data_IF_327272485497
#
_entry.id   IF_327272485497
#
_cell.length_a   1.000
_cell.length_b   1.000
_cell.length_c   1.000
_cell.angle_alpha   90.00
_cell.angle_beta   90.00
_cell.angle_gamma   90.00
#
_symmetry.space_group_name_H-M   'P 1'
#
loop_
_entity.id
_entity.type
_entity.pdbx_description
1 polymer ?
#
# COMPACT_ATOMS: atom_id res chain seq x y z
N UNK A 1 -1.33 -7.36 -19.47
CA UNK A 1 -0.34 -7.94 -18.60
C UNK A 1 -0.20 -9.54 -18.60
N UNK A 2 -1.90 -9.89 -18.93
CA UNK A 2 -1.82 -11.39 -18.46
C UNK A 2 -0.94 -11.79 -19.66
N UNK A 3 -0.76 -11.79 -20.70
CA UNK A 3 -0.16 -12.22 -22.17
C UNK A 3 1.57 -12.43 -21.28
N UNK A 4 2.01 -11.07 -20.31
CA UNK A 4 3.06 -11.06 -20.28
C UNK A 4 3.33 -11.86 -19.18
N UNK A 5 2.70 -11.84 -18.11
CA UNK A 5 3.11 -13.29 -16.99
C UNK A 5 2.90 -14.78 -17.75
N UNK A 6 1.60 -14.63 -18.19
CA UNK A 6 1.93 -16.40 -19.29
C UNK A 6 3.18 -16.30 -20.00
N UNK A 7 3.97 -15.49 -20.73
CA UNK A 7 5.37 -15.26 -21.58
C UNK A 7 6.06 -15.66 -20.21
N UNK A 8 6.06 -14.90 -19.41
CA UNK A 8 7.10 -15.06 -18.38
C UNK A 8 7.02 -17.02 -17.81
N UNK A 9 6.04 -17.21 -17.83
CA UNK A 9 6.05 -18.79 -16.99
C UNK A 9 5.92 -19.51 -18.22
N UNK A 10 5.57 -19.70 -19.26
CA UNK A 10 5.31 -21.05 -20.41
C UNK A 10 6.16 -20.74 -21.34
N UNK A 11 7.16 -19.75 -21.67
CA UNK A 11 8.14 -19.45 -22.47
C UNK A 11 9.48 -18.85 -21.67
N UNK A 12 9.42 -18.55 -20.65
CA UNK A 12 10.61 -18.17 -20.18
C UNK A 12 11.11 -18.99 -18.85
N UNK A 13 9.76 -20.05 -18.46
CA UNK A 13 9.97 -21.31 -17.48
C UNK A 13 10.08 -20.53 -15.88
N UNK A 14 9.89 -19.45 -15.77
CA UNK A 14 9.97 -19.05 -14.49
C UNK A 14 8.49 -19.57 -13.70
N UNK A 15 8.76 -20.01 -12.43
CA UNK A 15 7.99 -20.30 -11.62
C UNK A 15 7.26 -19.00 -11.23
N UNK A 16 6.07 -18.91 -10.99
CA UNK A 16 5.18 -18.39 -10.33
C UNK A 16 5.89 -17.13 -9.08
N UNK A 17 6.17 -18.15 -7.99
CA UNK A 17 7.06 -17.48 -6.79
C UNK A 17 8.33 -16.80 -7.17
N UNK A 18 8.96 -17.17 -8.65
CA UNK A 18 10.14 -15.80 -8.94
C UNK A 18 10.31 -14.34 -9.50
N UNK A 19 8.53 -14.71 -9.43
CA UNK A 19 8.66 -13.50 -10.22
C UNK A 19 7.92 -12.46 -9.27
N UNK A 20 8.29 -11.26 -9.49
CA UNK A 20 8.06 -9.96 -8.83
C UNK A 20 7.85 -8.96 -9.64
N UNK A 21 6.57 -8.40 -9.40
CA UNK A 21 5.91 -7.48 -10.21
C UNK A 21 5.96 -5.89 -9.81
N UNK A 22 6.87 -5.46 -10.76
CA UNK A 22 7.21 -4.11 -10.09
C UNK A 22 6.28 -2.75 -11.28
N UNK A 23 5.43 -1.87 -10.36
CA UNK A 23 5.05 -1.07 -11.22
C UNK A 23 4.84 0.74 -10.55
N UNK A 24 4.62 1.47 -11.56
CA UNK A 24 4.90 2.81 -11.49
C UNK A 24 3.56 3.74 -12.30
N UNK A 25 3.14 4.14 -11.17
CA UNK A 25 1.95 5.18 -11.74
C UNK A 25 0.58 4.42 -11.80
N UNK A 26 -0.13 4.39 -13.09
CA UNK A 26 -0.97 3.79 -13.66
C UNK A 26 -0.78 2.28 -14.18
N UNK A 27 0.39 2.06 -14.09
CA UNK A 27 0.74 0.78 -14.13
C UNK A 27 0.26 -0.26 -12.79
N UNK A 28 0.18 0.95 -11.79
CA UNK A 28 -0.17 0.01 -10.47
C UNK A 28 -1.80 -1.00 -10.97
N UNK A 29 -2.27 -0.33 -11.50
CA UNK A 29 -3.80 -0.68 -11.77
C UNK A 29 -3.19 -2.01 -12.58
N UNK A 30 -3.00 -2.29 -13.56
CA UNK A 30 -2.42 -3.49 -13.79
C UNK A 30 -1.32 -4.68 -13.16
N UNK A 31 -0.76 -4.39 -12.43
CA UNK A 31 -0.11 -4.88 -11.22
C UNK A 31 -0.68 -5.64 -10.27
N UNK A 32 -1.72 -4.39 -9.98
CA UNK A 32 -2.79 -5.44 -8.87
C UNK A 32 -3.90 -6.09 -9.40
N UNK A 33 -4.04 -5.75 -10.66
CA UNK A 33 -5.03 -7.12 -11.29
C UNK A 33 -4.15 -8.72 -11.53
N UNK A 34 -2.54 -8.24 -12.09
CA UNK A 34 -1.93 -9.49 -12.32
C UNK A 34 -1.89 -10.16 -10.90
N UNK A 35 -1.54 -9.46 -9.56
CA UNK A 35 -1.40 -10.06 -8.40
C UNK A 35 -2.66 -10.73 -7.81
N UNK A 36 -3.82 -10.01 -8.08
CA UNK A 36 -4.81 -11.00 -7.54
C UNK A 36 -5.55 -11.84 -8.98
N UNK A 37 -4.82 -12.48 -9.85
CA UNK A 37 -4.97 -13.32 -11.36
C UNK A 37 -4.16 -14.11 -11.03
N UNK A 38 -2.88 -14.21 -10.16
CA UNK A 38 -1.68 -15.17 -9.98
C UNK A 38 -1.38 -15.13 -8.85
N UNK A 39 -2.05 -15.20 -7.63
CA UNK A 39 -2.11 -15.63 -6.41
C UNK A 39 -0.43 -16.01 -5.99
N UNK A 40 0.14 -16.73 -7.12
CA UNK A 40 1.44 -17.89 -6.21
C UNK A 40 2.71 -16.90 -6.92
N UNK A 41 2.24 -15.78 -7.00
CA UNK A 41 3.41 -14.50 -7.40
C UNK A 41 4.24 -14.04 -6.24
N UNK A 42 5.50 -14.01 -6.63
CA UNK A 42 6.33 -13.78 -5.57
C UNK A 42 6.15 -12.56 -4.88
N UNK A 43 6.04 -11.28 -5.29
CA UNK A 43 5.62 -10.13 -4.27
C UNK A 43 5.21 -9.01 -5.46
N UNK A 44 4.64 -7.88 -4.86
CA UNK A 44 4.16 -6.62 -5.55
C UNK A 44 5.08 -5.40 -4.90
N UNK A 45 5.68 -4.42 -5.86
CA UNK A 45 6.02 -3.23 -5.19
C UNK A 45 5.27 -2.33 -6.34
N UNK A 46 4.75 -0.69 -5.66
CA UNK A 46 3.59 -0.34 -6.45
C UNK A 46 4.70 1.05 -5.89
N UNK A 47 5.56 1.98 -6.92
CA UNK A 47 6.18 3.32 -6.94
C UNK A 47 4.75 4.35 -7.57
N UNK A 48 4.85 5.45 -6.97
CA UNK A 48 4.24 6.70 -7.21
C UNK A 48 1.97 6.42 -7.64
N UNK A 49 1.52 5.09 -6.91
CA UNK A 49 0.90 4.70 -7.64
C UNK A 49 -0.66 5.26 -6.74
N UNK A 50 -1.88 4.94 -6.68
CA UNK A 50 -2.98 5.06 -6.54
C UNK A 50 -3.77 4.06 -5.81
N UNK A 51 -5.19 4.10 -4.80
CA UNK A 51 -6.02 3.49 -4.65
C UNK A 51 -6.80 3.50 -5.66
N UNK A 52 -7.01 4.70 -5.88
CA UNK A 52 -8.94 4.69 -6.90
C UNK A 52 -8.28 6.60 -7.81
N UNK A 53 -9.15 5.89 -9.09
CA UNK A 53 -8.65 7.10 -9.92
C UNK A 53 -9.77 8.41 -10.10
N UNK A 54 -11.04 7.90 -8.90
CA UNK A 54 -12.03 9.23 -9.26
C UNK A 54 -11.11 10.57 -8.57
N UNK A 55 -10.60 10.60 -7.28
CA UNK A 55 -9.71 11.70 -6.75
C UNK A 55 -8.93 12.56 -7.75
N UNK A 56 -7.88 11.26 -8.15
CA UNK A 56 -7.23 11.90 -9.23
C UNK A 56 -7.92 12.91 -10.56
N UNK A 57 -8.87 12.08 -11.17
CA UNK A 57 -9.35 12.68 -12.18
C UNK A 57 -10.48 14.14 -11.56
N UNK A 58 -10.99 14.27 -10.23
CA UNK A 58 -11.37 15.03 -10.16
C UNK A 58 -10.43 16.63 -9.64
N UNK A 59 -9.33 16.40 -9.02
CA UNK A 59 -8.49 16.88 -9.17
C UNK A 59 -8.15 17.96 -10.66
N UNK A 60 -8.22 17.07 -11.50
CA UNK A 60 -7.57 17.84 -13.06
C UNK A 60 -8.81 18.63 -13.81
N UNK A 61 -10.40 18.02 -13.11
CA UNK A 61 -11.40 18.06 -14.32
C UNK A 61 -11.95 19.99 -13.12
N UNK A 62 -12.74 20.46 -13.94
CA UNK A 62 -13.52 21.49 -13.69
C UNK A 62 -14.56 21.21 -12.64
N UNK A 63 -14.91 21.65 -11.12
CA UNK A 63 -15.32 21.05 -10.45
C UNK A 63 -16.98 21.98 -10.60
N UNK A 64 -17.52 22.10 -11.76
CA UNK A 64 -18.70 22.11 -12.06
C UNK A 64 -18.85 20.96 -12.58
N UNK A 65 -17.96 19.99 -13.09
CA UNK A 65 -18.43 18.87 -13.91
C UNK A 65 -18.34 17.46 -12.60
N UNK A 66 -17.90 17.61 -11.63
CA UNK A 66 -17.86 17.04 -11.08
C UNK A 66 -18.74 15.68 -10.76
N UNK A 67 -20.12 15.42 -11.28
CA UNK A 67 -21.17 14.42 -11.31
C UNK A 67 -20.60 13.84 -12.65
N UNK A 68 -20.60 14.44 -13.48
CA UNK A 68 -20.49 13.29 -14.81
C UNK A 68 -18.89 12.75 -15.02
N UNK A 69 -18.15 13.52 -14.59
CA UNK A 69 -16.41 12.76 -13.91
C UNK A 69 -16.06 11.82 -13.34
N UNK A 70 -17.16 11.62 -12.28
CA UNK A 70 -17.53 10.69 -11.17
C UNK A 70 -18.21 9.69 -11.78
N UNK A 71 -19.13 9.53 -12.84
CA UNK A 71 -20.17 8.67 -13.57
C UNK A 71 -19.32 7.78 -14.21
N UNK A 72 -19.00 8.73 -15.42
CA UNK A 72 -18.05 8.42 -16.23
C UNK A 72 -16.87 7.83 -15.84
N UNK A 73 -16.31 8.22 -14.73
CA UNK A 73 -14.76 7.42 -14.36
C UNK A 73 -15.46 5.65 -13.59
N UNK A 74 -16.14 5.68 -12.65
CA UNK A 74 -16.97 4.59 -12.16
C UNK A 74 -17.66 3.60 -12.77
N UNK A 75 -18.03 4.47 -14.56
CA UNK A 75 -18.90 3.53 -15.08
C UNK A 75 -17.86 2.96 -16.30
N UNK A 76 -17.13 3.76 -16.71
CA UNK A 76 -15.95 2.97 -17.94
C UNK A 76 -14.89 2.94 -17.42
N UNK A 77 -14.21 4.11 -16.31
CA UNK A 77 -12.58 3.45 -16.43
C UNK A 77 -12.31 3.44 -14.97
N UNK A 78 -12.74 2.25 -14.57
CA UNK A 78 -13.15 1.59 -12.58
C UNK A 78 -11.97 1.62 -12.03
N UNK A 79 -10.37 2.34 -12.49
CA UNK A 79 -9.17 1.75 -12.17
C UNK A 79 -9.19 1.76 -10.42
N UNK A 80 -9.60 0.82 -9.60
CA UNK A 80 -9.52 0.72 -8.53
C UNK A 80 -8.49 -0.05 -7.96
N UNK A 81 -7.28 0.25 -8.14
CA UNK A 81 -5.86 -0.73 -7.39
C UNK A 81 -6.26 -1.25 -6.10
N UNK A 82 -6.97 -0.46 -5.17
CA UNK A 82 -6.73 -1.45 -3.55
C UNK A 82 -7.88 -2.34 -3.70
N UNK A 83 -8.98 -2.39 -4.39
CA UNK A 83 -9.96 -3.33 -4.42
C UNK A 83 -9.47 -4.62 -5.14
N UNK A 84 -8.57 -4.36 -6.38
CA UNK A 84 -7.65 -5.07 -6.39
C UNK A 84 -6.19 -5.82 -5.60
N UNK A 85 -5.35 -4.97 -5.07
CA UNK A 85 -4.83 -5.47 -4.18
C UNK A 85 -5.24 -6.20 -2.89
N UNK A 86 -6.13 -5.49 -2.66
CA UNK A 86 -6.61 -6.38 -1.32
C UNK A 86 -7.15 -8.02 -1.50
N UNK A 87 -7.12 -8.55 -2.46
CA UNK A 87 -7.53 -10.21 -3.04
C UNK A 87 -5.90 -10.44 -3.47
N UNK A 88 -4.67 -9.99 -3.01
CA UNK A 88 -3.52 -10.51 -3.38
C UNK A 88 -2.93 -10.82 -1.86
N UNK A 89 -2.69 -12.13 -1.72
CA UNK A 89 -2.13 -13.01 -0.31
C UNK A 89 -0.83 -12.84 0.03
N UNK A 90 0.17 -12.13 -1.11
CA UNK A 90 1.42 -12.00 -1.20
C UNK A 90 2.19 -10.80 -0.63
N UNK A 91 3.36 -10.62 -0.34
CA UNK A 91 4.00 -9.29 0.49
C UNK A 91 3.93 -8.41 -0.53
N UNK A 92 3.56 -7.18 -0.31
CA UNK A 92 3.20 -5.82 -1.08
C UNK A 92 4.15 -4.49 -0.50
N UNK A 93 5.08 -3.95 -1.37
CA UNK A 93 5.94 -2.96 -0.68
C UNK A 93 5.00 -1.58 -1.51
N UNK A 94 4.76 -0.53 -1.16
CA UNK A 94 4.30 0.44 -1.65
C UNK A 94 5.69 1.98 -1.50
N UNK A 95 5.52 2.44 -2.80
CA UNK A 95 6.75 3.35 -2.55
C UNK A 95 5.79 4.60 -2.98
N UNK A 96 6.08 5.55 -1.65
CA UNK A 96 5.37 7.28 -1.71
C UNK A 96 6.39 7.54 -2.21
N UNK A 97 6.28 8.96 -3.27
CA UNK A 97 6.75 9.61 -3.62
C UNK A 97 6.25 10.84 -2.34
N UNK A 98 7.33 11.32 -1.89
CA UNK A 98 7.05 13.11 -1.04
C UNK A 98 6.71 13.85 -1.58
N UNK A 99 7.04 14.51 -3.08
CA UNK A 99 7.16 15.29 -3.44
C UNK A 99 6.31 15.19 -5.08
N UNK A 100 5.56 14.10 -5.27
CA UNK A 100 4.17 13.74 -6.01
C UNK A 100 3.84 14.80 -6.19
N UNK A 101 3.27 15.37 -7.86
CA UNK A 101 2.54 16.47 -8.19
C UNK A 101 1.27 16.10 -9.02
N UNK A 102 1.33 14.26 -9.09
CA UNK A 102 0.24 13.99 -10.10
C UNK A 102 -0.54 13.09 -9.10
N UNK A 103 -0.14 12.49 -8.39
CA UNK A 103 -0.79 11.29 -7.07
C UNK A 103 -1.28 12.15 -5.43
N UNK A 104 -0.75 13.42 -5.70
CA UNK A 104 -1.12 14.38 -4.76
C UNK A 104 -2.26 14.91 -4.87
N UNK A 105 -3.37 15.02 -4.33
CA UNK A 105 -5.26 15.93 -4.48
C UNK A 105 -4.57 17.04 -4.57
N UNK A 106 -3.76 17.84 -3.79
CA UNK A 106 -4.11 18.73 -3.15
C UNK A 106 -2.64 19.91 -4.32
N UNK A 107 -1.70 20.08 -3.61
CA UNK A 107 -0.72 20.76 -3.64
C UNK A 107 0.33 19.98 -3.80
N UNK A 108 1.62 19.50 -4.35
CA UNK A 108 2.82 18.66 -3.95
C UNK A 108 3.14 18.31 -2.60
N UNK A 109 3.17 19.66 -2.06
CA UNK A 109 3.56 19.58 -0.64
C UNK A 109 2.64 19.34 0.48
N UNK A 110 1.28 18.18 -0.10
CA UNK A 110 0.36 18.33 1.33
C UNK A 110 0.45 16.26 0.69
N UNK A 111 1.74 16.47 1.57
CA UNK A 111 1.59 14.90 1.56
C UNK A 111 0.48 13.87 1.94
N UNK A 112 -0.19 14.40 2.92
CA UNK A 112 -1.58 13.78 2.91
C UNK A 112 -2.99 13.52 2.14
N UNK A 113 -2.44 14.13 0.85
CA UNK A 113 -3.74 14.17 -0.33
C UNK A 113 -2.90 12.80 -1.08
N UNK A 114 -1.62 12.90 -0.93
CA UNK A 114 -1.32 11.86 -1.76
C UNK A 114 -2.04 10.36 -1.90
N UNK A 115 -2.46 9.94 -3.13
CA UNK A 115 -3.19 8.88 -2.94
C UNK A 115 -2.84 7.40 -2.15
N UNK A 116 -1.46 7.20 -2.09
CA UNK A 116 -0.72 5.95 -1.39
C UNK A 116 -0.85 5.90 -0.15
N UNK A 117 -1.23 7.07 0.56
CA UNK A 117 -1.45 6.75 1.73
C UNK A 117 -2.96 6.12 1.99
N UNK A 118 -4.00 6.30 1.08
CA UNK A 118 -5.48 5.64 1.25
C UNK A 118 -4.61 4.61 0.50
N UNK A 119 -4.32 4.08 -0.05
CA UNK A 119 -4.09 2.51 -0.72
C UNK A 119 -3.37 1.88 0.61
N UNK A 120 -2.34 2.48 1.12
CA UNK A 120 -2.14 1.65 2.54
C UNK A 120 -3.35 1.54 3.54
N UNK A 121 -3.56 2.52 3.42
CA UNK A 121 -4.70 2.22 4.55
C UNK A 121 -5.59 1.31 4.30
N UNK A 122 -6.11 1.22 2.80
CA UNK A 122 -7.07 0.41 2.61
C UNK A 122 -6.46 -1.21 2.84
N UNK A 123 -5.02 -1.30 2.14
CA UNK A 123 -4.91 -2.42 2.04
C UNK A 123 -4.52 -3.28 3.86
N UNK A 124 -4.04 -2.39 4.66
CA UNK A 124 -4.06 -2.86 5.69
C UNK A 124 -5.14 -2.77 6.47
N UNK A 125 -6.44 -2.29 6.18
CA UNK A 125 -7.78 -2.39 6.94
C UNK A 125 -8.47 -3.62 6.12
N UNK A 126 -8.24 -3.91 5.60
CA UNK A 126 -8.27 -5.50 4.57
C UNK A 126 -7.68 -6.32 5.65
N UNK A 127 -6.52 -6.26 5.64
CA UNK A 127 -5.50 -7.43 6.14
C UNK A 127 -5.92 -7.78 7.76
N UNK A 128 -5.54 -6.61 8.16
CA UNK A 128 -5.52 -6.20 9.88
C UNK A 128 -6.72 -5.44 10.64
N UNK A 129 -8.03 -6.02 9.87
CA UNK A 129 -9.22 -4.95 10.36
C UNK A 129 -9.43 -5.05 12.30
N UNK A 130 -8.74 -5.90 12.44
CA UNK A 130 -8.82 -5.89 14.10
C UNK A 130 -7.76 -4.55 15.02
N UNK A 131 -6.64 -5.20 14.22
CA UNK A 131 -5.45 -4.17 14.50
C UNK A 131 -5.62 -2.00 14.08
N UNK A 132 -6.48 -2.35 12.78
CA UNK A 132 -6.78 -0.99 12.19
C UNK A 132 -7.88 -0.36 12.85
N UNK A 133 -8.75 -0.61 13.34
CA UNK A 133 -9.27 0.25 14.42
C UNK A 133 -9.09 1.79 14.64
N UNK A 134 -10.35 2.78 15.03
CA UNK A 134 -10.14 3.85 15.03
C UNK A 134 -8.69 4.44 15.75
N UNK A 135 -8.40 3.99 16.65
CA UNK A 135 -7.52 4.09 17.34
C UNK A 135 -5.47 3.73 16.68
N UNK A 136 -5.49 2.90 16.13
CA UNK A 136 -4.73 2.52 14.70
C UNK A 136 -4.48 3.32 13.52
N UNK A 137 -5.98 3.30 13.22
CA UNK A 137 -5.93 4.26 12.19
C UNK A 137 -5.52 5.74 12.18
N UNK A 138 -5.78 6.11 13.67
CA UNK A 138 -5.52 7.70 13.72
C UNK A 138 -3.78 7.76 13.92
N UNK A 139 -2.97 6.72 14.67
CA UNK A 139 -1.46 6.45 14.39
C UNK A 139 -1.50 6.74 13.50
N UNK A 140 -1.49 5.95 12.57
CA UNK A 140 -0.63 5.64 10.92
C UNK A 140 -0.83 7.32 10.25
N UNK A 141 -2.16 7.34 10.38
CA UNK A 141 -2.56 8.61 9.57
C UNK A 141 -1.39 9.66 10.31
N UNK A 142 -1.51 9.95 11.71
CA UNK A 142 -0.36 10.91 12.40
C UNK A 142 0.89 10.66 11.66
N UNK A 143 1.26 9.19 11.42
CA UNK A 143 2.75 8.97 10.91
C UNK A 143 2.82 9.00 9.21
N UNK A 144 1.56 9.16 8.46
CA UNK A 144 1.67 9.92 7.29
C UNK A 144 2.00 11.21 7.19
N UNK A 145 1.25 11.60 7.86
CA UNK A 145 1.61 13.24 8.01
C UNK A 145 2.90 13.67 8.23
N UNK A 146 3.93 12.43 8.67
CA UNK A 146 5.39 13.26 8.83
C UNK A 146 5.94 13.34 7.85
N UNK A 147 6.45 14.59 7.63
CA UNK A 147 7.39 14.81 6.22
C UNK A 147 8.92 14.79 6.02
N UNK A 148 9.56 14.23 7.17
CA UNK A 148 10.89 14.00 7.53
C UNK A 148 11.16 12.36 7.97
N UNK A 149 11.87 11.49 7.73
CA UNK A 149 12.07 10.37 8.56
C UNK A 149 12.31 10.53 10.15
N UNK A 150 12.83 12.03 10.54
CA UNK A 150 13.29 12.48 11.81
C UNK A 150 11.57 12.06 12.71
N UNK A 151 10.83 12.88 11.82
CA UNK A 151 9.26 13.24 12.69
C UNK A 151 8.80 11.51 12.30
N UNK A 152 8.79 10.90 11.46
CA UNK A 152 8.43 9.41 11.65
C UNK A 152 9.10 8.44 12.54
N UNK A 153 10.26 8.73 13.08
CA UNK A 153 11.08 7.77 13.93
C UNK A 153 10.63 8.83 15.49
N UNK A 154 9.86 10.03 15.26
CA UNK A 154 9.46 10.67 16.37
C UNK A 154 8.46 9.72 17.08
N UNK A 155 7.64 9.61 16.19
CA UNK A 155 5.99 9.09 16.49
C UNK A 155 6.33 7.50 16.10
N UNK A 156 7.48 6.88 16.07
CA UNK A 156 7.31 5.74 16.30
C UNK A 156 8.08 5.17 17.63
N UNK A 157 9.21 6.58 18.33
CA UNK A 157 9.59 6.88 19.70
C UNK A 157 8.40 7.01 20.36
N UNK A 158 7.58 7.67 20.15
CA UNK A 158 6.55 8.03 20.99
C UNK A 158 5.66 7.07 21.38
N UNK A 159 5.45 5.97 20.67
CA UNK A 159 4.46 5.47 21.03
C UNK A 159 4.94 4.16 21.10
N UNK A 160 6.26 3.77 21.60
CA UNK A 160 7.24 2.70 22.08
C UNK A 160 7.23 1.52 21.72
N UNK A 161 7.30 1.57 20.23
CA UNK A 161 6.25 0.70 19.16
C UNK A 161 8.13 -0.36 19.21
N UNK A 162 7.89 -1.59 19.91
CA UNK A 162 8.84 -2.80 19.52
C UNK A 162 8.23 -3.77 18.67
N UNK A 163 9.40 -3.41 17.44
CA UNK A 163 9.72 -4.73 16.64
C UNK A 163 9.19 -5.95 16.93
N UNK A 164 10.30 -6.41 18.08
CA UNK A 164 10.46 -7.78 18.25
C UNK A 164 9.20 -8.71 18.48
N UNK A 165 8.32 -7.85 19.67
CA UNK A 165 7.48 -7.75 20.07
C UNK A 165 6.07 -8.11 19.01
N UNK A 166 6.09 -7.23 18.18
CA UNK A 166 5.31 -7.01 16.95
C UNK A 166 5.32 -8.23 16.07
N UNK A 167 6.38 -9.10 15.75
CA UNK A 167 7.23 -9.95 14.63
C UNK A 167 6.56 -11.27 15.61
N UNK A 168 6.59 -11.30 16.89
CA UNK A 168 6.07 -12.63 17.45
C UNK A 168 5.27 -12.37 17.81
N UNK A 169 4.05 -11.46 17.89
CA UNK A 169 2.86 -11.49 17.83
C UNK A 169 2.13 -11.94 16.99
N UNK A 170 2.83 -11.57 15.80
CA UNK A 170 2.26 -11.63 14.33
C UNK A 170 2.50 -13.05 13.84
N UNK A 171 3.85 -14.13 14.51
CA UNK A 171 4.25 -15.05 14.04
C UNK A 171 3.03 -15.95 14.74
N UNK A 172 3.50 -15.91 16.03
CA UNK A 172 2.29 -16.65 16.79
C UNK A 172 0.81 -16.91 16.55
N UNK A 173 0.25 -15.56 15.32
CA UNK A 173 -1.17 -15.57 15.33
C UNK A 173 -1.06 -16.17 13.88
N UNK A 174 -0.09 -16.36 12.92
CA UNK A 174 -0.32 -16.94 11.79
C UNK A 174 0.11 -18.40 12.28
N UNK A 175 0.76 -19.05 12.86
CA UNK A 175 1.51 -20.78 13.34
C UNK A 175 -0.28 -20.85 13.96
N UNK A 176 -1.00 -20.63 14.47
CA UNK A 176 -2.26 -20.99 14.85
C UNK A 176 -2.98 -20.77 13.69
N UNK A 177 -3.79 -19.43 13.30
CA UNK A 177 -4.41 -19.23 12.51
C UNK A 177 -4.42 -19.80 10.94
N UNK A 178 -2.83 -19.66 10.53
CA UNK A 178 -2.61 -19.51 8.93
C UNK A 178 -2.16 -18.68 8.16
N UNK A 179 -1.56 -18.84 7.35
CA UNK A 179 -1.16 -17.15 6.51
C UNK A 179 -2.29 -16.02 5.39
N UNK A 180 -3.58 -16.99 5.25
CA UNK A 180 -3.97 -16.07 4.74
C UNK A 180 -4.71 -14.78 5.31
N UNK A 181 -5.22 -13.90 4.54
CA UNK A 181 -5.95 -12.52 5.52
C UNK A 181 -7.37 -12.85 4.77
N UNK A 182 -8.31 -12.03 5.90
CA UNK A 182 -7.89 -11.25 6.90
C UNK A 182 -7.35 -11.92 8.24
N UNK A 183 -6.71 -10.57 8.70
CA UNK A 183 -6.47 -11.66 10.14
C UNK A 183 -7.09 -10.47 11.46
N UNK A 184 -7.70 -11.62 12.01
CA UNK A 184 -8.02 -10.98 13.48
C UNK A 184 -7.13 -10.63 14.63
N UNK A 185 -6.39 -10.75 14.51
CA UNK A 185 -4.88 -9.88 15.51
C UNK A 185 -5.60 -8.78 16.00
N UNK A 186 -5.47 -8.49 17.00
CA UNK A 186 -5.71 -7.72 17.57
C UNK A 186 -6.77 -7.13 18.57
N UNK A 187 -7.91 -8.32 18.73
CA UNK A 187 -9.08 -8.30 19.34
C UNK A 187 -8.99 -7.95 20.04
N UNK A 188 -8.14 -8.79 21.24
CA UNK A 188 -8.06 -8.94 22.63
C UNK A 188 -6.66 -7.85 23.12
N UNK A 189 -6.33 -7.13 22.12
CA UNK A 189 -4.91 -6.49 21.92
C UNK A 189 -5.80 -5.20 23.51
N UNK A 190 -4.42 -5.05 23.91
CA UNK A 190 -4.77 -3.11 24.63
C UNK A 190 -4.96 -2.13 23.41
N UNK A 191 -4.99 -0.76 23.39
CA UNK A 191 -5.47 -0.04 22.48
C UNK A 191 -3.93 0.29 22.53
N UNK A 192 -2.87 0.38 23.18
CA UNK A 192 -1.55 0.59 22.69
C UNK A 192 -0.83 -0.21 21.89
N UNK A 193 -1.09 -1.54 22.48
CA UNK A 193 -0.95 -2.73 21.67
C UNK A 193 -1.58 -2.15 19.82
N UNK A 194 -2.50 -2.53 20.00
CA UNK A 194 -3.09 -1.96 18.68
C UNK A 194 -2.12 -0.53 17.98
N UNK A 195 -1.91 -0.04 18.47
CA UNK A 195 -0.99 1.26 17.67
C UNK A 195 0.32 0.93 17.18
N UNK A 196 1.20 0.41 17.87
CA UNK A 196 2.01 -0.26 17.88
C UNK A 196 2.23 -1.20 16.83
N UNK A 197 1.10 -2.24 16.75
CA UNK A 197 1.14 -2.88 15.71
C UNK A 197 0.80 -2.54 14.15
N UNK A 198 -0.24 -1.01 14.37
CA UNK A 198 -0.53 -0.90 13.33
C UNK A 198 0.45 0.80 12.87
N UNK A 199 1.40 1.32 13.24
CA UNK A 199 3.06 1.41 12.96
C UNK A 199 3.85 0.54 12.15
N UNK A 200 3.83 -0.25 13.42
CA UNK A 200 5.06 -1.97 12.61
C UNK A 200 4.21 -1.86 11.24
N UNK A 201 3.33 -2.33 11.16
CA UNK A 201 2.85 -3.11 9.96
C UNK A 201 2.72 -1.73 8.40
N UNK A 202 2.18 -0.54 9.04
CA UNK A 202 2.33 0.57 8.18
C UNK A 202 3.95 0.98 7.79
N UNK A 203 5.12 0.96 8.57
CA UNK A 203 6.40 1.19 8.68
C UNK A 203 6.37 -0.29 7.45
N UNK A 204 6.48 -1.37 7.95
CA UNK A 204 6.98 -2.61 6.69
C UNK A 204 6.25 -2.14 5.23
N UNK A 205 5.43 -1.95 5.39
CA UNK A 205 4.62 -1.52 3.47
C UNK A 205 4.58 -0.57 2.95
N UNK A 206 5.44 0.87 3.69
CA UNK A 206 5.50 1.84 3.05
C UNK A 206 7.08 1.78 3.14
N UNK A 207 7.60 2.69 1.73
CA UNK A 207 9.12 2.98 2.09
C UNK A 207 8.69 4.58 1.50
N UNK A 208 9.38 5.87 1.90
CA UNK A 208 9.02 7.08 1.42
C UNK A 208 10.67 7.26 0.34
N UNK A 209 10.39 8.04 -0.47
CA UNK A 209 11.27 8.60 -1.32
C UNK A 209 10.97 10.01 -1.66
N UNK A 210 11.90 10.83 -1.55
CA UNK A 210 12.05 12.36 -1.51
C UNK A 210 12.56 12.47 -3.47
N UNK A 211 11.28 12.30 -3.79
CA UNK A 211 11.69 12.30 -5.76
C UNK A 211 9.60 13.01 -6.39
N UNK A 212 10.11 14.27 -7.27
CA UNK A 212 9.07 14.48 -7.80
C UNK A 212 7.86 13.10 -8.99
N UNK A 213 6.84 13.36 -9.11
CA UNK A 213 6.35 11.79 -9.80
C UNK A 213 7.11 10.99 -11.35
N UNK A 214 7.93 12.00 -12.17
CA UNK A 214 8.64 11.66 -13.08
C UNK A 214 9.72 11.37 -12.88
N UNK A 215 10.64 10.98 -11.57
CA UNK A 215 11.89 10.75 -11.36
C UNK A 215 12.25 9.38 -10.89
N UNK A 216 13.28 8.94 -12.40
CA UNK A 216 13.31 7.72 -12.49
C UNK A 216 13.74 7.17 -10.73
N UNK A 217 13.30 5.65 -9.92
CA UNK A 217 13.67 5.01 -8.90
C UNK A 217 15.24 4.68 -9.20
N UNK A 218 16.02 4.87 -8.49
CA UNK A 218 17.44 4.35 -7.85
C UNK A 218 17.36 2.99 -7.28
N UNK A 219 18.14 2.03 -8.28
CA UNK A 219 18.22 1.21 -7.38
C UNK A 219 18.58 0.40 -6.47
N UNK A 220 19.19 1.01 -5.28
CA UNK A 220 19.12 1.04 -3.81
C UNK A 220 17.53 1.42 -3.03
N UNK A 221 16.73 1.71 -3.97
CA UNK A 221 15.33 1.79 -3.57
C UNK A 221 14.77 0.77 -3.94
N UNK A 222 14.56 -0.08 -4.83
CA UNK A 222 14.36 -1.42 -4.97
C UNK A 222 14.52 -2.18 -3.64
N UNK A 223 13.41 -2.34 -3.34
CA UNK A 223 13.66 -3.55 -1.75
C UNK A 223 12.35 -4.42 -2.04
N UNK A 224 12.91 -5.72 -1.55
CA UNK A 224 12.18 -6.83 -1.32
C UNK A 224 11.13 -6.46 -0.55
N UNK A 225 9.67 -6.45 -0.80
CA UNK A 225 8.59 -6.27 0.25
C UNK A 225 8.93 -7.48 1.22
N UNK A 226 8.14 -6.90 2.60
CA UNK A 226 8.46 -7.40 3.35
C UNK A 226 7.58 -8.72 3.65
N UNK A 227 8.11 -9.97 4.23
CA UNK A 227 7.65 -11.22 4.33
C UNK A 227 7.59 -11.54 6.08
N UNK A 228 6.57 -12.16 7.07
CA UNK A 228 6.60 -12.72 8.30
C UNK A 228 7.74 -13.43 8.45
#
# INVERSE_FOLDING_TARGET
MDVVVQFAIHRLGFQPQDIVIYAWSIGGFTATWAAMSYPDISAVILDASFDDLVPLALKVMPDSWRALVTRTVRQHLNLNNAEQLCRFQGPVLLVRRTKDEIITTTVPEDIMSNRGNDLLLKLLQFRYPRVMTEEGLRAVRQWLEASSQLEEASIYSRWEVDEDWCVSVLRSYQAEHGPDFPWSVGEDMSVDGRRQLALFLARKHLHNFEATHCTPLPAQHFQMPWCL
#
